data_IF_301660013304
#
_entry.id   IF_301660013304
#
_cell.length_a   1.000
_cell.length_b   1.000
_cell.length_c   1.000
_cell.angle_alpha   90.00
_cell.angle_beta   90.00
_cell.angle_gamma   90.00
#
_symmetry.space_group_name_H-M   'P 1'
#
loop_
_entity.id
_entity.type
_entity.pdbx_description
1 polymer ?
#
# COMPACT_ATOMS: atom_id res chain seq x y z
N UNK A 1 16.94 1.54 -1.25
CA UNK A 1 15.94 1.23 -0.36
C UNK A 1 14.46 1.08 -1.03
N UNK A 2 14.21 1.55 -2.32
CA UNK A 2 12.71 0.98 -2.83
C UNK A 2 12.74 -0.11 -3.63
N UNK A 3 13.81 -0.66 -4.11
CA UNK A 3 14.22 -1.98 -4.63
C UNK A 3 15.28 -2.65 -3.89
N UNK A 4 15.87 -2.46 -2.60
CA UNK A 4 16.87 -3.02 -1.85
C UNK A 4 16.02 -3.83 -1.33
N UNK A 5 16.79 -4.99 -0.85
CA UNK A 5 16.22 -6.24 0.09
C UNK A 5 17.01 -6.00 1.43
N UNK A 6 16.16 -6.02 2.13
CA UNK A 6 16.85 -6.39 3.66
C UNK A 6 17.45 -7.95 3.70
N UNK A 7 18.46 -8.35 4.25
CA UNK A 7 19.10 -10.13 4.60
C UNK A 7 17.61 -10.89 4.49
N UNK A 8 17.40 -11.94 3.82
CA UNK A 8 16.27 -12.56 3.85
C UNK A 8 14.64 -11.76 3.94
N UNK A 9 14.56 -10.47 3.63
CA UNK A 9 13.62 -9.88 3.58
C UNK A 9 13.09 -9.23 2.44
N UNK A 10 12.20 -8.43 2.55
CA UNK A 10 11.36 -8.24 0.92
C UNK A 10 11.63 -6.36 1.10
N UNK A 11 11.94 -6.03 -0.56
CA UNK A 11 11.79 -4.31 -1.07
C UNK A 11 10.30 -3.98 -0.88
N UNK A 12 10.74 -2.73 -0.85
CA UNK A 12 9.10 -1.67 -1.36
C UNK A 12 8.42 -2.10 -2.24
N UNK A 13 9.19 -2.40 -3.67
CA UNK A 13 8.90 -3.22 -4.61
C UNK A 13 8.44 -4.57 -4.83
N UNK A 14 9.05 -5.58 -3.65
CA UNK A 14 8.87 -7.06 -3.39
C UNK A 14 7.13 -6.72 -2.66
N UNK A 15 7.19 -5.87 -2.02
CA UNK A 15 5.44 -5.69 -0.83
C UNK A 15 4.81 -5.32 -2.13
N UNK A 16 5.05 -4.20 -2.94
CA UNK A 16 4.10 -3.75 -3.92
C UNK A 16 3.38 -5.00 -4.11
N UNK A 17 4.24 -6.27 -5.15
CA UNK A 17 3.93 -7.41 -6.00
C UNK A 17 2.92 -7.89 -5.02
N UNK A 18 3.09 -8.23 -3.83
CA UNK A 18 2.12 -8.58 -2.49
C UNK A 18 0.93 -8.20 -2.76
N UNK A 19 0.66 -6.80 -2.69
CA UNK A 19 -0.22 -6.28 -2.78
C UNK A 19 -1.11 -6.16 -3.61
N UNK A 20 -0.44 -5.94 -4.70
CA UNK A 20 -1.00 -5.87 -6.42
C UNK A 20 -1.55 -7.48 -6.63
N UNK A 21 -0.88 -8.22 -6.05
CA UNK A 21 -1.32 -9.94 -6.40
C UNK A 21 -2.92 -10.17 -5.05
N UNK A 22 -2.53 -9.46 -3.99
CA UNK A 22 -4.06 -9.42 -3.17
C UNK A 22 -5.28 -8.39 -3.17
N UNK A 23 -4.68 -7.61 -3.49
CA UNK A 23 -5.99 -6.89 -4.83
C UNK A 23 -6.76 -7.12 -5.92
N UNK A 24 -5.86 -8.01 -6.56
CA UNK A 24 -6.26 -9.34 -7.66
C UNK A 24 -7.37 -9.99 -7.00
N UNK A 25 -6.82 -10.93 -5.66
CA UNK A 25 -7.54 -11.69 -5.13
C UNK A 25 -8.95 -11.29 -4.42
N UNK A 26 -8.48 -9.82 -3.94
CA UNK A 26 -10.22 -9.37 -3.50
C UNK A 26 -10.78 -8.82 -4.69
N UNK A 27 -10.91 -8.33 -6.07
CA UNK A 27 -11.64 -7.51 -7.00
C UNK A 27 -11.79 -8.93 -7.29
N UNK A 28 -11.07 -10.13 -7.59
CA UNK A 28 -12.15 -11.45 -7.79
C UNK A 28 -12.93 -12.67 -7.08
N UNK A 29 -12.72 -12.09 -5.41
CA UNK A 29 -13.72 -13.01 -4.52
C UNK A 29 -14.62 -11.92 -4.17
N UNK A 30 -14.48 -10.74 -3.64
CA UNK A 30 -15.15 -9.44 -2.83
C UNK A 30 -15.36 -8.43 -3.77
N UNK A 31 -15.66 -8.78 -4.95
CA UNK A 31 -16.30 -7.71 -5.68
C UNK A 31 -17.02 -6.93 -5.28
N UNK A 32 -17.12 -5.29 -5.55
CA UNK A 32 -18.50 -4.50 -4.93
C UNK A 32 -18.77 -4.80 -3.14
N UNK A 33 -17.79 -5.55 -2.91
CA UNK A 33 -17.70 -5.20 -0.74
C UNK A 33 -16.95 -4.21 -0.41
N UNK A 34 -17.03 -4.07 1.11
CA UNK A 34 -16.33 -3.20 1.73
C UNK A 34 -15.44 -4.04 2.45
N UNK A 35 -13.90 -4.06 2.77
CA UNK A 35 -13.04 -4.84 2.89
C UNK A 35 -12.11 -4.19 4.08
N UNK A 36 -11.96 -3.99 5.06
CA UNK A 36 -10.98 -3.59 6.50
C UNK A 36 -9.81 -3.92 6.51
N UNK A 37 -9.13 -3.38 5.82
CA UNK A 37 -7.23 -4.07 6.10
C UNK A 37 -6.50 -3.11 7.22
N UNK A 38 -6.16 -4.25 8.09
CA UNK A 38 -5.00 -3.71 9.25
C UNK A 38 -3.71 -3.98 9.23
N UNK A 39 -3.01 -3.55 8.48
CA UNK A 39 -1.72 -4.21 8.62
C UNK A 39 -0.73 -2.64 8.94
N UNK A 40 0.69 -2.84 7.97
CA UNK A 40 2.02 -2.27 8.82
C UNK A 40 1.85 -0.84 7.40
N UNK A 41 3.36 0.07 7.49
CA UNK A 41 3.95 0.89 7.05
C UNK A 41 3.73 0.43 5.52
N UNK A 42 4.62 -0.64 4.97
CA UNK A 42 4.81 -0.30 3.83
C UNK A 42 3.89 -1.05 2.86
N UNK A 43 3.04 -1.79 3.07
CA UNK A 43 1.30 -2.13 2.62
C UNK A 43 0.74 -1.22 2.22
N UNK A 44 1.05 -0.10 3.31
CA UNK A 44 -0.17 1.41 3.45
C UNK A 44 0.25 1.85 2.18
N UNK A 45 1.68 2.35 1.90
CA UNK A 45 2.35 3.10 0.74
C UNK A 45 2.30 2.68 -0.31
N UNK A 46 2.29 1.15 -0.23
CA UNK A 46 2.11 0.08 -1.59
C UNK A 46 0.95 0.27 -2.06
N UNK A 47 -0.92 0.92 -1.19
CA UNK A 47 -1.98 1.02 -1.74
C UNK A 47 -2.09 2.70 -2.15
N UNK A 48 -1.11 3.18 -1.56
CA UNK A 48 -1.29 4.54 -2.45
C UNK A 48 -0.62 4.97 -3.83
N UNK A 49 0.78 3.94 -3.56
CA UNK A 49 1.05 4.00 -5.09
C UNK A 49 0.34 3.00 -6.24
N UNK A 50 -0.46 1.97 -5.73
CA UNK A 50 -1.04 1.41 -6.81
C UNK A 50 -2.17 1.88 -7.25
N UNK A 51 -3.22 2.28 -6.52
CA UNK A 51 -4.54 2.74 -6.23
C UNK A 51 -5.19 4.52 -5.95
N UNK A 52 -3.96 5.03 -5.61
CA UNK A 52 -3.54 6.44 -5.99
C UNK A 52 -2.99 7.06 -6.99
N UNK A 53 -2.48 6.13 -7.75
CA UNK A 53 -1.04 6.57 -8.76
C UNK A 53 0.47 7.53 -8.24
N UNK A 54 0.38 7.39 -6.65
CA UNK A 54 1.64 8.33 -6.58
C UNK A 54 2.83 7.26 -7.15
N UNK A 55 3.79 7.70 -7.19
CA UNK A 55 5.09 7.98 -7.21
C UNK A 55 5.68 7.31 -5.73
N UNK A 56 7.09 6.35 -5.83
CA UNK A 56 7.19 6.50 -4.23
C UNK A 56 7.68 7.35 -3.36
N UNK A 57 8.40 8.49 -4.03
CA UNK A 57 8.99 9.40 -3.64
C UNK A 57 8.01 10.26 -3.20
N UNK A 58 6.64 10.55 -3.44
CA UNK A 58 5.70 11.24 -2.97
C UNK A 58 4.94 10.66 -2.18
N UNK A 59 4.42 8.84 -2.43
CA UNK A 59 4.53 8.22 -1.11
C UNK A 59 5.08 8.60 0.10
N UNK A 60 6.34 8.56 -0.15
CA UNK A 60 7.25 8.50 1.28
C UNK A 60 7.35 10.30 1.58
N UNK A 61 6.94 11.40 0.39
CA UNK A 61 7.37 12.62 1.15
C UNK A 61 5.91 12.71 2.22
N UNK A 62 4.94 12.14 1.66
CA UNK A 62 3.46 12.47 2.09
C UNK A 62 2.71 11.91 3.14
N UNK A 63 3.82 10.61 3.56
CA UNK A 63 3.66 9.52 4.88
C UNK A 63 2.87 10.44 5.85
N UNK A 64 1.92 9.82 6.30
CA UNK A 64 1.32 10.88 7.71
C UNK A 64 2.48 10.81 9.09
N UNK A 65 3.60 9.56 8.98
CA UNK A 65 4.03 9.62 10.07
C UNK A 65 5.72 10.69 10.06
N UNK A 66 5.65 10.83 8.64
CA UNK A 66 6.21 12.23 8.34
C UNK A 66 5.86 13.85 8.53
N UNK A 67 4.52 13.74 7.81
CA UNK A 67 3.91 15.25 8.07
C UNK A 67 3.10 15.27 8.89
N UNK A 68 2.93 14.45 10.85
CA UNK A 68 2.36 14.20 11.82
C UNK A 68 0.39 14.57 11.06
N UNK A 69 -0.12 14.38 10.39
CA UNK A 69 -1.22 14.25 10.44
C UNK A 69 -1.87 12.68 10.02
N UNK A 70 -1.78 12.72 11.44
CA UNK A 70 -3.17 10.94 12.19
C UNK A 70 -4.01 11.24 11.40
N UNK A 71 -4.87 10.39 11.45
CA UNK A 71 -6.23 9.98 10.95
C UNK A 71 -6.98 8.73 11.37
N UNK A 72 -7.82 8.24 11.46
CA UNK A 72 -8.59 7.35 11.97
C UNK A 72 -8.46 5.68 11.01
N UNK A 73 -8.42 6.91 9.87
CA UNK A 73 -8.36 5.60 8.75
C UNK A 73 -8.17 6.01 7.28
N UNK A 74 -7.88 5.53 6.61
CA UNK A 74 -7.66 5.50 4.94
C UNK A 74 -8.06 4.68 3.76
N UNK A 75 -9.19 5.30 3.04
CA UNK A 75 -10.23 4.60 2.13
C UNK A 75 -9.68 4.60 0.81
N UNK A 76 -9.77 2.86 0.25
CA UNK A 76 -9.36 3.58 -1.04
C UNK A 76 -10.38 2.56 -2.17
N UNK A 77 -10.32 2.90 -3.32
CA UNK A 77 -11.30 2.21 -4.34
C UNK A 77 -10.72 1.27 -5.44
N UNK A 78 -11.36 0.46 -5.31
CA UNK A 78 -10.45 -0.92 -6.39
C UNK A 78 -11.60 -0.94 -7.39
N UNK A 79 -11.09 -0.37 -8.46
CA UNK A 79 -12.26 -0.77 -9.91
C UNK A 79 -12.11 -1.55 -10.59
#
# INVERSE_FOLDING_TARGET
MITERFPEGESYEDVKARIADFLKFLKQNYDGKSVAIVAHKAPQLALDVLLKGKTWEEAFAEDWRKTHSWQPGWEYILE
#
